data_IF_460389867018
#
_entry.id   IF_460389867018
#
_cell.length_a   1.000
_cell.length_b   1.000
_cell.length_c   1.000
_cell.angle_alpha   90.00
_cell.angle_beta   90.00
_cell.angle_gamma   90.00
#
_symmetry.space_group_name_H-M   'P 1'
#
loop_
_entity.id
_entity.type
_entity.pdbx_description
1 polymer ?
#
# COMPACT_ATOMS: atom_id res chain seq x y z
N UNK A 1 40.69 -38.21 -59.70
CA UNK A 1 42.23 -38.13 -58.83
C UNK A 1 41.48 -37.23 -57.69
N UNK A 2 41.69 -37.35 -56.13
CA UNK A 2 41.25 -36.67 -54.80
C UNK A 2 40.22 -36.61 -54.05
N UNK A 3 40.01 -37.02 -53.06
CA UNK A 3 40.45 -37.21 -51.78
C UNK A 3 39.80 -36.91 -50.79
N UNK A 4 38.46 -37.49 -50.33
CA UNK A 4 37.62 -37.66 -49.30
C UNK A 4 38.46 -36.82 -48.19
N UNK A 5 38.23 -35.34 -47.67
CA UNK A 5 38.27 -35.34 -46.21
C UNK A 5 36.82 -35.34 -45.45
N UNK A 6 36.62 -36.45 -45.04
CA UNK A 6 35.70 -36.79 -43.86
C UNK A 6 35.89 -35.87 -42.81
N UNK A 7 35.41 -34.19 -42.40
CA UNK A 7 35.37 -34.01 -41.19
C UNK A 7 34.90 -34.75 -40.34
N UNK A 8 34.93 -35.00 -39.16
CA UNK A 8 33.56 -35.62 -38.01
C UNK A 8 33.57 -34.96 -37.42
N UNK A 9 32.10 -33.86 -37.37
CA UNK A 9 31.84 -32.96 -36.44
C UNK A 9 31.35 -33.94 -35.15
N UNK A 10 32.17 -33.90 -33.99
CA UNK A 10 31.47 -34.58 -32.69
C UNK A 10 30.91 -33.94 -32.29
N UNK A 11 29.55 -33.50 -32.39
CA UNK A 11 28.47 -31.91 -31.75
C UNK A 11 28.66 -33.13 -29.94
N UNK A 12 29.19 -32.27 -29.52
CA UNK A 12 29.34 -32.28 -27.96
C UNK A 12 27.77 -32.04 -27.51
N UNK A 13 26.65 -32.64 -27.13
CA UNK A 13 25.79 -32.44 -26.75
C UNK A 13 25.79 -32.04 -25.02
N UNK A 14 26.53 -30.69 -24.60
CA UNK A 14 26.13 -30.70 -23.61
C UNK A 14 24.53 -30.17 -23.39
N UNK A 15 24.07 -31.56 -22.52
CA UNK A 15 22.93 -31.00 -21.80
C UNK A 15 23.24 -30.05 -20.68
N UNK A 16 22.73 -28.71 -21.08
CA UNK A 16 22.85 -27.86 -19.93
C UNK A 16 21.37 -28.30 -19.36
N UNK A 17 21.52 -28.57 -18.31
CA UNK A 17 20.59 -28.88 -16.90
C UNK A 17 20.50 -27.27 -16.09
N UNK A 18 19.64 -26.83 -16.48
CA UNK A 18 19.30 -25.32 -15.80
C UNK A 18 18.81 -25.56 -14.37
N UNK A 19 19.18 -26.18 -13.70
CA UNK A 19 18.98 -25.82 -12.39
C UNK A 19 18.45 -24.31 -12.21
N UNK A 20 16.93 -24.49 -11.94
CA UNK A 20 15.78 -23.51 -11.35
C UNK A 20 16.28 -23.52 -9.92
N UNK A 21 17.35 -22.69 -9.39
CA UNK A 21 17.58 -21.73 -8.27
C UNK A 21 16.51 -21.48 -8.13
N UNK A 22 15.73 -22.20 -7.41
CA UNK A 22 14.55 -21.21 -6.03
C UNK A 22 15.42 -20.65 -5.83
N UNK A 23 14.97 -19.14 -5.86
CA UNK A 23 15.78 -17.38 -5.20
C UNK A 23 14.40 -17.85 -4.00
N UNK A 24 15.49 -18.52 -2.88
CA UNK A 24 14.56 -17.73 -1.41
C UNK A 24 14.44 -16.37 -1.66
N UNK A 25 13.62 -15.94 -1.71
CA UNK A 25 13.11 -14.27 -1.69
C UNK A 25 13.92 -14.28 0.31
N UNK A 26 14.84 -13.58 -0.05
CA UNK A 26 15.75 -13.27 1.39
C UNK A 26 14.53 -12.26 1.60
N UNK A 27 14.23 -12.61 3.14
CA UNK A 27 13.22 -11.78 3.38
C UNK A 27 13.93 -10.09 4.12
N UNK A 28 13.82 -9.62 3.11
CA UNK A 28 14.02 -8.09 3.36
C UNK A 28 12.81 -7.70 3.22
N UNK A 29 12.43 -7.22 4.84
CA UNK A 29 11.08 -6.71 5.77
C UNK A 29 11.18 -5.71 4.57
N UNK A 30 10.41 -5.36 3.72
CA UNK A 30 10.49 -3.80 3.15
C UNK A 30 10.03 -2.89 4.75
N UNK A 31 10.78 -1.71 4.37
CA UNK A 31 10.74 -0.86 5.58
C UNK A 31 9.07 -0.06 5.51
N UNK A 32 8.50 -0.62 6.51
CA UNK A 32 7.03 0.05 6.50
C UNK A 32 6.66 1.24 6.34
N UNK A 33 5.90 1.58 5.71
CA UNK A 33 5.64 3.32 5.17
C UNK A 33 5.66 4.22 6.64
N UNK A 34 6.07 5.21 6.62
CA UNK A 34 5.67 6.23 8.25
C UNK A 34 5.30 7.34 7.41
N UNK A 35 4.14 8.12 7.71
CA UNK A 35 3.35 9.40 7.07
C UNK A 35 3.42 10.62 8.52
N UNK A 36 3.18 12.03 7.82
CA UNK A 36 2.94 12.02 9.07
C UNK A 36 1.38 13.04 8.47
N UNK A 37 0.98 13.50 9.24
CA UNK A 37 -0.52 14.09 9.24
C UNK A 37 -0.04 15.44 10.22
N UNK A 38 0.11 16.48 9.33
CA UNK A 38 0.07 17.88 10.42
C UNK A 38 -1.77 18.26 10.29
N UNK A 39 -1.63 18.73 11.80
CA UNK A 39 -2.84 19.18 11.57
C UNK A 39 -2.76 20.09 12.38
N UNK A 40 -4.05 21.38 12.84
CA UNK A 40 -4.15 22.70 13.47
C UNK A 40 -3.80 22.37 14.64
N UNK A 41 -4.09 21.02 15.36
CA UNK A 41 -3.71 20.82 16.96
C UNK A 41 -2.04 20.03 17.03
N UNK A 42 -1.44 19.84 15.87
CA UNK A 42 -0.17 19.31 15.90
C UNK A 42 -0.38 17.96 15.19
N UNK A 43 1.09 17.48 15.34
CA UNK A 43 1.60 15.82 13.77
C UNK A 43 1.21 15.12 14.90
N UNK A 44 0.30 14.13 13.87
CA UNK A 44 0.47 12.61 13.66
C UNK A 44 1.06 11.95 12.77
N UNK A 45 2.02 10.95 13.68
CA UNK A 45 3.30 10.20 13.08
C UNK A 45 2.22 8.72 12.79
N UNK A 46 1.86 8.43 11.79
CA UNK A 46 0.97 6.74 11.18
C UNK A 46 2.39 6.26 10.97
N UNK A 47 2.07 4.68 11.28
CA UNK A 47 3.04 3.81 10.55
C UNK A 47 1.76 2.90 9.25
N UNK A 48 2.14 2.71 8.29
CA UNK A 48 1.22 2.27 7.40
C UNK A 48 2.26 0.52 7.15
N UNK A 49 0.98 -0.76 7.60
CA UNK A 49 1.38 -1.97 7.62
C UNK A 49 1.83 -2.44 5.86
N UNK A 50 3.08 -3.83 6.01
CA UNK A 50 2.48 -4.09 4.43
C UNK A 50 1.88 -5.40 4.12
N UNK A 51 1.24 -6.03 5.12
CA UNK A 51 0.30 -6.80 5.41
C UNK A 51 -1.10 -6.45 4.75
N UNK A 52 -1.53 -4.96 5.09
CA UNK A 52 -2.36 -4.71 4.12
C UNK A 52 -2.28 -3.69 2.57
N UNK A 53 -1.31 -4.08 1.98
CA UNK A 53 -0.74 -3.42 0.66
C UNK A 53 -1.37 -2.61 -0.01
N UNK A 54 -2.99 -3.31 -0.62
CA UNK A 54 -4.06 -2.08 -1.16
C UNK A 54 -4.41 -1.30 -0.24
N UNK A 55 -4.62 -0.85 0.93
CA UNK A 55 -4.98 0.08 1.81
C UNK A 55 -3.94 1.19 1.82
N UNK A 56 -2.79 0.51 2.14
CA UNK A 56 -1.62 1.26 2.63
C UNK A 56 -0.68 1.68 0.94
N UNK A 57 -0.97 1.01 -0.13
CA UNK A 57 -0.65 2.04 -1.16
C UNK A 57 -1.53 3.33 -1.76
N UNK A 58 -2.37 2.68 -1.49
CA UNK A 58 -3.76 4.31 -1.37
C UNK A 58 -4.12 4.97 -0.50
N UNK A 59 -3.69 5.08 0.84
CA UNK A 59 -3.57 5.81 1.58
C UNK A 59 -2.20 6.91 0.75
N UNK A 60 -1.01 6.01 0.57
CA UNK A 60 -0.26 6.96 -0.15
C UNK A 60 -0.46 7.56 -1.04
N UNK A 61 -1.06 7.09 -2.21
CA UNK A 61 -1.31 7.17 -3.81
C UNK A 61 -2.27 8.65 -3.11
N UNK A 62 -3.48 8.44 -2.24
CA UNK A 62 -4.48 10.35 -2.10
C UNK A 62 -3.33 10.95 -1.27
N UNK A 63 -2.48 10.69 -0.54
CA UNK A 63 -1.58 11.73 -0.05
C UNK A 63 -0.82 12.50 -1.08
N UNK A 64 0.46 11.88 -1.95
CA UNK A 64 0.87 12.32 -2.78
C UNK A 64 0.43 13.20 -4.07
N UNK A 65 -1.17 12.96 -4.83
CA UNK A 65 -1.79 13.49 -4.91
C UNK A 65 -3.16 15.08 -4.09
N UNK A 66 -2.85 15.12 -2.90
CA UNK A 66 -3.17 16.58 -2.40
C UNK A 66 -4.63 15.91 -1.93
N UNK A 67 -5.01 14.63 -2.05
CA UNK A 67 -6.72 14.42 -1.64
C UNK A 67 -6.75 15.03 -0.30
N UNK A 68 -5.63 14.44 0.54
CA UNK A 68 -6.22 14.81 2.01
C UNK A 68 -5.80 16.48 2.46
N UNK A 69 -5.22 17.23 1.94
CA UNK A 69 -5.20 17.95 2.39
C UNK A 69 -6.01 19.32 2.31
N UNK A 70 -6.02 20.11 3.41
CA UNK A 70 -7.44 20.85 3.75
C UNK A 70 -8.58 20.55 4.08
N UNK A 71 -8.58 18.49 4.16
CA UNK A 71 -10.05 17.78 4.81
C UNK A 71 -9.91 18.14 6.20
N UNK A 72 -11.21 18.36 6.64
CA UNK A 72 -11.12 18.21 8.16
C UNK A 72 -11.42 17.27 8.87
N UNK A 73 -11.42 16.83 9.52
CA UNK A 73 -12.08 15.52 10.81
C UNK A 73 -13.30 16.33 11.40
N UNK A 74 -13.81 15.49 10.63
CA UNK A 74 -15.75 15.84 10.15
C UNK A 74 -16.27 14.98 11.20
N UNK A 75 -15.71 14.22 12.04
CA UNK A 75 -16.52 12.94 12.94
C UNK A 75 -15.85 12.96 14.29
N UNK A 76 -15.88 13.00 15.46
CA UNK A 76 -15.30 13.03 16.70
C UNK A 76 -15.93 12.36 17.45
N UNK A 77 -15.89 11.43 17.69
CA UNK A 77 -16.30 10.53 18.75
C UNK A 77 -15.48 10.46 20.28
N UNK A 78 -16.17 11.03 21.33
CA UNK A 78 -15.37 10.67 22.53
C UNK A 78 -14.90 9.78 22.93
N UNK A 79 -13.74 9.31 23.17
CA UNK A 79 -13.47 7.46 23.91
C UNK A 79 -13.05 6.51 22.31
N UNK A 80 -13.64 6.92 21.40
CA UNK A 80 -13.64 5.87 20.35
C UNK A 80 -12.60 5.98 19.30
N UNK A 81 -13.42 7.48 18.51
CA UNK A 81 -12.39 7.88 17.11
C UNK A 81 -12.65 9.26 16.22
N UNK A 82 -11.56 9.72 15.95
CA UNK A 82 -11.61 10.47 15.03
C UNK A 82 -11.80 10.56 13.35
N UNK A 83 -12.20 11.24 12.64
CA UNK A 83 -12.87 10.67 10.89
C UNK A 83 -12.42 11.70 10.36
N UNK A 84 -11.76 11.51 9.34
CA UNK A 84 -11.21 12.85 8.30
C UNK A 84 -11.31 12.01 6.99
N UNK A 85 -11.03 12.73 5.99
CA UNK A 85 -9.99 12.11 4.67
C UNK A 85 -11.87 12.73 3.49
N UNK A 86 -12.62 12.94 3.92
CA UNK A 86 -13.60 13.30 3.65
C UNK A 86 -13.24 14.30 1.89
N UNK A 87 -13.33 14.08 1.09
CA UNK A 87 -13.04 15.15 -0.25
C UNK A 87 -14.19 16.61 -0.26
N UNK A 88 -15.22 16.47 0.22
CA UNK A 88 -16.38 17.40 0.11
C UNK A 88 -16.27 18.23 1.88
N UNK A 89 -15.11 17.91 2.53
CA UNK A 89 -14.70 18.71 3.54
C UNK A 89 -13.92 19.47 3.02
N UNK A 90 -12.90 19.58 2.18
CA UNK A 90 -12.35 21.00 2.14
C UNK A 90 -13.10 22.27 1.69
N UNK A 91 -12.58 23.31 2.46
CA UNK A 91 -13.53 24.20 2.34
C UNK A 91 -15.06 24.57 2.42
N UNK A 92 -15.36 23.43 3.44
CA UNK A 92 -16.77 23.04 3.39
C UNK A 92 -17.45 24.52 4.27
N UNK A 93 -18.60 24.89 3.81
CA UNK A 93 -19.38 25.54 4.66
C UNK A 93 -19.68 25.35 6.08
N UNK A 94 -20.02 26.13 7.08
CA UNK A 94 -20.74 25.62 8.45
C UNK A 94 -22.08 25.05 8.54
N UNK A 95 -22.09 23.81 8.94
CA UNK A 95 -23.63 23.40 8.72
C UNK A 95 -23.52 22.27 7.79
N UNK A 96 -22.05 22.52 6.59
CA UNK A 96 -22.43 21.36 5.43
C UNK A 96 -22.29 19.58 6.19
N UNK A 97 -23.60 19.15 5.91
CA UNK A 97 -23.05 17.61 6.04
C UNK A 97 -22.10 16.90 5.52
N UNK A 98 -21.07 16.42 6.08
CA UNK A 98 -20.05 15.76 5.95
C UNK A 98 -19.76 14.31 6.06
N UNK A 99 -19.23 13.41 5.42
CA UNK A 99 -18.86 12.17 5.55
C UNK A 99 -19.43 11.44 4.65
N UNK A 100 -19.81 11.94 3.15
CA UNK A 100 -20.31 11.35 2.39
C UNK A 100 -19.56 11.38 1.02
N UNK A 101 -18.49 11.92 0.93
CA UNK A 101 -18.06 12.40 0.22
C UNK A 101 -17.05 10.84 -0.10
N UNK A 102 -16.60 10.42 -1.52
CA UNK A 102 -15.54 9.48 -1.45
C UNK A 102 -14.55 9.93 -2.77
N UNK A 103 -14.20 9.09 -3.39
CA UNK A 103 -13.14 9.24 -4.61
C UNK A 103 -13.28 8.71 -5.52
N UNK A 104 -14.41 7.63 -5.53
CA UNK A 104 -14.90 7.25 -6.82
C UNK A 104 -14.61 5.91 -6.99
N UNK A 105 -14.06 5.02 -6.40
CA UNK A 105 -13.94 3.78 -5.87
C UNK A 105 -13.78 3.38 -4.65
N UNK A 106 -14.11 1.64 -4.44
CA UNK A 106 -13.61 1.24 -3.21
C UNK A 106 -12.47 0.59 -3.51
N UNK A 107 -12.14 0.16 -2.56
CA UNK A 107 -11.29 -0.71 -1.74
C UNK A 107 -11.26 -2.17 -1.33
N UNK A 108 -11.01 -3.27 -2.13
CA UNK A 108 -11.39 -4.71 -1.20
C UNK A 108 -10.97 -4.97 0.49
N UNK A 109 -11.46 -4.98 0.87
CA UNK A 109 -11.32 -5.28 2.69
C UNK A 109 -10.35 -6.40 2.84
N UNK A 110 -8.95 -5.63 3.49
CA UNK A 110 -8.23 -6.25 3.68
C UNK A 110 -7.93 -7.03 5.52
N UNK A 111 -8.55 -7.99 5.98
CA UNK A 111 -8.06 -8.57 7.01
C UNK A 111 -6.90 -9.31 7.66
N UNK A 112 -6.17 -9.28 8.35
CA UNK A 112 -5.10 -9.45 8.75
C UNK A 112 -5.54 -9.73 10.77
N UNK A 113 -6.65 -10.67 11.18
CA UNK A 113 -6.67 -11.32 12.46
C UNK A 113 -5.55 -12.09 12.51
N UNK A 114 -5.29 -12.62 13.18
CA UNK A 114 -5.24 -11.69 14.65
C UNK A 114 -4.31 -10.47 15.13
N UNK A 115 -3.44 -10.94 13.95
CA UNK A 115 -2.57 -9.53 13.90
C UNK A 115 -2.54 -8.09 13.84
N UNK A 116 -3.66 -7.64 13.36
CA UNK A 116 -3.98 -6.61 13.16
C UNK A 116 -5.15 -6.50 13.18
N UNK A 117 -5.66 -5.75 14.12
CA UNK A 117 -7.35 -5.31 15.16
C UNK A 117 -7.32 -4.08 15.31
N UNK A 118 -8.65 -3.66 15.71
CA UNK A 118 -8.62 -2.08 15.55
C UNK A 118 -8.42 -2.19 17.40
N UNK A 119 -7.28 -1.42 17.99
CA UNK A 119 -6.44 -0.57 19.18
C UNK A 119 -6.85 0.43 19.30
N UNK A 120 -6.43 0.76 20.50
CA UNK A 120 -5.95 2.00 20.80
C UNK A 120 -5.08 3.06 19.78
N UNK A 121 -5.03 3.81 18.90
CA UNK A 121 -3.70 4.45 18.38
C UNK A 121 -3.77 3.63 16.60
N UNK A 122 -4.62 2.91 16.14
CA UNK A 122 -4.64 2.25 15.09
C UNK A 122 -5.78 3.41 14.07
N UNK A 123 -4.48 3.38 13.30
CA UNK A 123 -5.25 4.12 11.40
C UNK A 123 -6.01 2.68 10.94
N UNK A 124 -7.79 3.49 10.79
CA UNK A 124 -8.40 2.25 10.03
C UNK A 124 -9.07 3.30 8.27
N UNK A 125 -8.87 2.10 7.65
CA UNK A 125 -9.97 2.80 6.59
C UNK A 125 -11.61 3.03 7.22
N UNK A 126 -12.36 4.05 6.58
CA UNK A 126 -13.38 4.21 6.97
C UNK A 126 -14.84 3.35 5.81
N UNK A 127 -15.97 3.01 6.52
CA UNK A 127 -16.33 2.68 5.28
C UNK A 127 -17.90 3.50 5.32
#
# INVERSE_FOLDING_TARGET
MKRNLIVLLTILLCSLTACKSGQKKDGNMEKETKLKIETSAGDIIVKLYNETPQHRDNFIKLAENGTYEGTLFHRVIKEFMIQAGDPDSKNAPKGKMLGSGDVGYTIPAEFVYPKLFHKKGALSAAR
#
